data_IF_519465651196
#
_entry.id   IF_519465651196
#
_cell.length_a   1.000
_cell.length_b   1.000
_cell.length_c   1.000
_cell.angle_alpha   90.00
_cell.angle_beta   90.00
_cell.angle_gamma   90.00
#
_symmetry.space_group_name_H-M   'P 1'
#
loop_
_entity.id
_entity.type
_entity.pdbx_description
1 polymer ?
#
# COMPACT_ATOMS: atom_id res chain seq x y z
N UNK A 1 -4.48 -38.04 -11.24
CA UNK A 1 -5.45 -38.14 -10.55
C UNK A 1 -5.35 -38.18 -8.93
N UNK A 2 -5.35 -37.97 -8.25
CA UNK A 2 -5.63 -37.84 -6.51
C UNK A 2 -6.39 -37.44 -5.97
N UNK A 3 -7.71 -38.03 -5.73
CA UNK A 3 -8.84 -37.64 -4.51
C UNK A 3 -8.67 -37.02 -3.84
N UNK A 4 -8.97 -35.57 -3.42
CA UNK A 4 -9.33 -34.84 -2.44
C UNK A 4 -10.72 -35.27 -1.76
N UNK A 5 -10.06 -36.33 -0.50
CA UNK A 5 -11.59 -36.62 0.39
C UNK A 5 -12.17 -35.80 0.86
N UNK A 6 -13.35 -34.93 0.85
CA UNK A 6 -14.38 -33.89 1.39
C UNK A 6 -14.59 -35.00 2.74
N UNK A 7 -14.05 -34.04 3.96
CA UNK A 7 -14.70 -34.51 5.17
C UNK A 7 -16.13 -34.14 5.42
N UNK A 8 -16.86 -35.23 6.15
CA UNK A 8 -18.33 -35.39 6.58
C UNK A 8 -18.99 -34.39 6.72
N UNK A 9 -17.64 -33.09 7.63
CA UNK A 9 -18.54 -32.08 8.38
C UNK A 9 -19.11 -31.17 7.39
N UNK A 10 -18.11 -31.18 6.25
CA UNK A 10 -18.19 -29.77 5.13
C UNK A 10 -19.84 -29.64 4.62
N UNK A 11 -20.36 -30.93 4.55
CA UNK A 11 -21.65 -31.31 3.79
C UNK A 11 -22.90 -30.73 4.36
N UNK A 12 -23.02 -29.92 5.47
CA UNK A 12 -23.80 -29.45 6.61
C UNK A 12 -23.46 -28.31 6.35
N UNK A 13 -22.75 -27.62 6.31
CA UNK A 13 -22.45 -25.81 6.11
C UNK A 13 -22.94 -25.55 4.17
N UNK A 14 -22.67 -26.45 3.37
CA UNK A 14 -22.94 -26.56 2.54
C UNK A 14 -24.41 -25.84 1.68
N UNK A 15 -25.20 -26.44 2.75
CA UNK A 15 -26.41 -26.16 2.09
C UNK A 15 -27.23 -24.67 3.13
N UNK A 16 -26.62 -24.25 4.29
CA UNK A 16 -26.90 -22.77 4.76
C UNK A 16 -26.04 -21.74 4.02
N UNK A 17 -24.59 -22.02 3.85
CA UNK A 17 -24.08 -20.76 2.91
C UNK A 17 -24.53 -20.28 1.89
N UNK A 18 -24.73 -20.37 0.67
CA UNK A 18 -25.28 -19.81 -0.13
C UNK A 18 -26.38 -18.54 0.32
N UNK A 19 -27.31 -18.92 0.72
CA UNK A 19 -28.19 -17.87 1.32
C UNK A 19 -27.90 -17.48 2.25
N UNK A 20 -26.70 -17.24 2.90
CA UNK A 20 -26.32 -16.56 3.58
C UNK A 20 -25.54 -15.41 3.01
N UNK A 21 -24.76 -15.69 2.17
CA UNK A 21 -23.65 -14.93 1.45
C UNK A 21 -24.36 -14.52 0.35
N UNK A 22 -25.48 -14.20 0.22
CA UNK A 22 -26.49 -13.67 -0.81
C UNK A 22 -27.11 -12.56 0.43
N UNK A 23 -27.72 -12.99 1.61
CA UNK A 23 -28.10 -11.83 2.39
C UNK A 23 -26.93 -10.95 3.00
N UNK A 24 -25.67 -11.16 2.81
CA UNK A 24 -24.62 -10.29 3.51
C UNK A 24 -24.42 -9.54 2.10
N UNK A 25 -24.56 -10.20 0.62
CA UNK A 25 -23.71 -9.29 -0.34
C UNK A 25 -25.30 -7.87 -0.52
N UNK A 26 -26.25 -8.17 -0.40
CA UNK A 26 -27.55 -7.94 -0.39
C UNK A 26 -27.57 -7.11 1.09
N UNK A 27 -27.26 -7.11 1.80
CA UNK A 27 -26.91 -6.12 3.07
C UNK A 27 -26.33 -4.99 3.03
N UNK A 28 -24.99 -5.35 2.67
CA UNK A 28 -24.33 -3.97 2.71
C UNK A 28 -24.13 -3.17 0.86
N UNK A 29 -24.99 -3.99 0.21
CA UNK A 29 -24.71 -3.41 -1.45
C UNK A 29 -26.38 -3.63 -1.93
N UNK A 30 -27.82 -3.73 -0.69
CA UNK A 30 -28.54 -3.66 -1.70
C UNK A 30 -29.63 -3.01 -2.38
N UNK A 31 -29.34 -1.66 -2.26
CA UNK A 31 -29.76 -0.47 -3.24
C UNK A 31 -28.87 -0.64 -4.61
N UNK A 32 -27.60 -0.66 -4.07
CA UNK A 32 -26.63 -1.07 -5.60
C UNK A 32 -26.24 -2.13 -6.51
N UNK A 33 -26.35 -3.34 -5.82
CA UNK A 33 -27.03 -4.86 -6.69
C UNK A 33 -27.72 -4.54 -8.20
N UNK A 34 -28.90 -3.66 -7.91
CA UNK A 34 -30.23 -4.09 -8.53
C UNK A 34 -29.93 -3.03 -10.01
N UNK A 35 -29.01 -1.61 -9.17
CA UNK A 35 -28.33 -1.10 -10.67
C UNK A 35 -27.20 -1.49 -11.18
N UNK A 36 -26.63 -2.32 -10.54
CA UNK A 36 -25.68 -3.42 -11.48
C UNK A 36 -25.92 -4.33 -12.30
N UNK A 37 -27.13 -4.85 -12.20
CA UNK A 37 -27.75 -5.76 -12.96
C UNK A 37 -28.80 -5.11 -14.24
N UNK A 38 -28.82 -3.62 -14.04
CA UNK A 38 -29.72 -2.93 -15.15
C UNK A 38 -28.83 -1.81 -15.20
N UNK A 39 -27.60 -1.39 -15.65
CA UNK A 39 -27.17 -0.29 -16.34
C UNK A 39 -27.21 0.08 -17.36
N UNK A 40 -27.52 1.50 -17.06
CA UNK A 40 -28.24 2.38 -18.54
C UNK A 40 -27.11 1.99 -19.76
N UNK A 41 -27.74 2.16 -20.96
CA UNK A 41 -27.37 1.38 -22.21
C UNK A 41 -25.61 2.15 -22.41
N UNK A 42 -25.54 3.22 -22.24
CA UNK A 42 -23.87 3.97 -22.20
C UNK A 42 -22.86 3.07 -21.63
N UNK A 43 -23.07 2.39 -20.68
CA UNK A 43 -22.00 1.09 -19.73
C UNK A 43 -21.69 0.00 -20.14
N UNK A 44 -21.86 -0.22 -21.53
CA UNK A 44 -21.88 -1.43 -22.13
C UNK A 44 -21.80 -1.77 -23.01
N UNK A 45 -20.51 -1.91 -23.95
CA UNK A 45 -20.23 -3.09 -24.85
C UNK A 45 -19.48 -4.59 -24.19
N UNK A 46 -18.91 -4.71 -23.03
CA UNK A 46 -18.19 -5.99 -22.84
C UNK A 46 -18.96 -6.57 -21.41
N UNK A 47 -19.60 -5.86 -20.36
CA UNK A 47 -20.02 -5.70 -19.34
C UNK A 47 -21.20 -6.66 -18.64
N UNK A 48 -21.85 -6.93 -20.00
CA UNK A 48 -23.08 -7.57 -19.53
C UNK A 48 -22.97 -8.88 -19.78
N UNK A 49 -22.07 -9.70 -20.27
CA UNK A 49 -21.76 -11.34 -20.80
C UNK A 49 -20.79 -11.34 -19.43
N UNK A 50 -20.14 -10.71 -18.72
CA UNK A 50 -19.61 -10.80 -17.30
C UNK A 50 -20.49 -10.71 -15.87
N UNK A 51 -21.57 -10.11 -16.41
CA UNK A 51 -22.04 -10.16 -15.06
C UNK A 51 -22.78 -11.91 -14.58
N UNK A 52 -23.08 -12.99 -14.97
CA UNK A 52 -22.88 -13.94 -14.58
C UNK A 52 -22.14 -14.27 -14.28
N UNK A 53 -20.32 -14.56 -15.01
CA UNK A 53 -19.65 -15.05 -14.43
C UNK A 53 -18.91 -14.23 -13.31
N UNK A 54 -18.99 -13.01 -13.26
CA UNK A 54 -19.18 -12.27 -12.04
C UNK A 54 -19.87 -12.62 -10.66
N UNK A 55 -20.77 -12.32 -10.55
CA UNK A 55 -21.51 -13.57 -9.46
C UNK A 55 -21.34 -15.26 -9.23
N UNK A 56 -20.45 -15.59 -10.21
CA UNK A 56 -19.86 -16.92 -10.05
C UNK A 56 -18.97 -16.98 -9.18
N UNK A 57 -17.75 -15.61 -9.69
CA UNK A 57 -16.62 -15.81 -9.16
C UNK A 57 -16.65 -15.14 -7.56
N UNK A 58 -17.68 -14.34 -7.61
CA UNK A 58 -17.59 -14.02 -5.97
C UNK A 58 -18.62 -14.55 -5.01
N UNK A 59 -19.39 -15.40 -5.66
CA UNK A 59 -19.65 -16.66 -4.80
C UNK A 59 -18.66 -17.61 -4.47
N UNK A 60 -18.05 -18.09 -5.80
CA UNK A 60 -16.49 -18.81 -5.77
C UNK A 60 -15.19 -18.58 -4.63
N UNK A 61 -15.41 -17.01 -4.74
CA UNK A 61 -14.50 -16.34 -3.78
C UNK A 61 -14.80 -16.56 -1.75
N UNK A 62 -15.88 -16.30 -1.72
CA UNK A 62 -16.73 -16.31 -0.82
C UNK A 62 -16.67 -17.82 -0.16
N UNK A 63 -17.09 -18.27 -1.24
CA UNK A 63 -17.09 -19.84 -0.78
C UNK A 63 -15.47 -20.23 -0.67
N UNK A 64 -14.72 -20.33 -1.40
CA UNK A 64 -13.45 -20.72 -1.33
C UNK A 64 -12.92 -20.07 0.05
N UNK A 65 -13.41 -18.85 0.58
CA UNK A 65 -12.78 -18.33 2.03
C UNK A 65 -13.52 -19.58 3.09
N UNK A 66 -14.31 -19.60 3.02
CA UNK A 66 -15.10 -20.57 4.15
C UNK A 66 -14.93 -21.67 4.50
N UNK A 67 -14.65 -22.04 2.81
CA UNK A 67 -13.85 -23.85 2.45
C UNK A 67 -12.30 -23.67 2.67
N UNK A 68 -11.49 -22.55 3.06
CA UNK A 68 -10.30 -22.11 3.73
C UNK A 68 -10.66 -22.60 5.44
N UNK A 69 -11.42 -21.87 5.83
CA UNK A 69 -11.88 -21.71 7.05
C UNK A 69 -12.37 -23.52 7.58
N UNK A 70 -12.82 -24.11 6.40
CA UNK A 70 -13.20 -25.64 6.70
C UNK A 70 -11.71 -26.49 6.22
N UNK A 71 -11.03 -25.98 5.06
CA UNK A 71 -10.05 -26.52 4.45
C UNK A 71 -8.11 -26.62 5.02
N UNK A 72 -7.42 -27.29 5.32
CA UNK A 72 -6.23 -27.63 6.26
C UNK A 72 -4.98 -26.55 5.75
N UNK A 73 -5.40 -25.68 4.44
CA UNK A 73 -4.20 -24.29 4.01
C UNK A 73 -4.60 -23.42 5.13
N UNK A 74 -3.07 -22.95 4.91
CA UNK A 74 -2.90 -22.22 6.27
C UNK A 74 -2.77 -20.98 5.01
N UNK A 75 -2.48 -20.62 4.15
CA UNK A 75 -2.73 -19.47 3.16
C UNK A 75 -3.61 -19.46 1.44
N UNK A 76 -3.07 -18.49 1.27
CA UNK A 76 -3.82 -19.06 -0.24
C UNK A 76 -3.82 -17.04 -0.82
N UNK A 77 -3.39 -17.76 -1.97
CA UNK A 77 -3.77 -16.43 -2.98
C UNK A 77 -4.73 -16.16 -3.76
N UNK A 78 -5.09 -15.37 -4.14
CA UNK A 78 -6.67 -14.94 -5.59
C UNK A 78 -6.14 -13.87 -6.41
N UNK A 79 -5.90 -14.86 -7.29
CA UNK A 79 -5.97 -14.36 -9.31
C UNK A 79 -7.20 -13.96 -8.86
N UNK A 80 -8.11 -12.69 -8.92
CA UNK A 80 -9.44 -12.29 -9.23
C UNK A 80 -9.46 -10.79 -10.06
N UNK A 81 -10.66 -10.79 -11.13
CA UNK A 81 -10.78 -9.25 -11.91
C UNK A 81 -12.50 -9.76 -11.76
N UNK A 82 -13.03 -8.44 -11.47
CA UNK A 82 -12.82 -6.82 -11.53
C UNK A 82 -12.22 -6.86 -9.34
N UNK A 83 -11.27 -5.53 -9.43
CA UNK A 83 -10.83 -4.96 -8.56
C UNK A 83 -12.25 -4.76 -7.17
N UNK A 84 -11.36 -4.61 -6.18
CA UNK A 84 -12.78 -4.35 -4.68
C UNK A 84 -12.37 -3.01 -3.95
N UNK A 85 -11.22 -3.11 -3.55
CA UNK A 85 -10.79 -2.28 -2.83
C UNK A 85 -11.09 -0.07 -2.87
N UNK A 86 -11.91 0.17 -4.10
CA UNK A 86 -12.47 1.02 -3.92
C UNK A 86 -14.00 1.10 -3.77
N UNK A 87 -14.16 -0.21 -4.18
CA UNK A 87 -15.65 -0.30 -3.61
C UNK A 87 -16.33 0.26 -2.63
N UNK A 88 -17.25 1.38 -2.61
CA UNK A 88 -17.73 2.00 -1.55
C UNK A 88 -18.76 0.69 -0.80
N UNK A 89 -19.67 1.27 -0.01
CA UNK A 89 -20.51 0.56 0.58
C UNK A 89 -22.04 0.67 -0.53
N UNK A 90 -22.12 1.84 -0.95
CA UNK A 90 -22.94 1.80 -2.12
C UNK A 90 -22.69 2.41 -3.57
N UNK A 91 -21.65 2.35 -3.46
CA UNK A 91 -20.86 2.57 -5.17
C UNK A 91 -19.62 2.18 -5.38
N UNK A 92 -19.77 1.89 -6.56
CA UNK A 92 -18.77 1.10 -7.53
C UNK A 92 -17.23 2.02 -8.03
N UNK A 93 -16.79 2.31 -8.01
CA UNK A 93 -15.80 3.46 -8.51
C UNK A 93 -14.44 2.77 -8.63
N UNK A 94 -13.08 3.09 -9.52
CA UNK A 94 -11.99 3.33 -9.59
C UNK A 94 -11.89 2.02 -10.06
N UNK A 95 -12.69 1.35 -10.94
CA UNK A 95 -12.31 -0.23 -11.21
C UNK A 95 -13.12 -1.74 -10.66
N UNK A 96 -13.68 -0.90 -9.62
CA UNK A 96 -14.25 -2.00 -8.69
C UNK A 96 -15.29 -2.07 -8.26
N UNK A 97 -16.11 -3.13 -8.22
CA UNK A 97 -17.42 -3.31 -8.57
C UNK A 97 -17.93 -4.02 -6.96
N UNK A 98 -17.10 -4.44 -6.19
CA UNK A 98 -17.71 -5.49 -4.88
C UNK A 98 -16.10 -5.16 -4.41
N UNK A 99 -15.97 -4.56 -2.76
CA UNK A 99 -15.00 -5.40 -2.03
C UNK A 99 -14.44 -6.37 -1.44
N UNK A 100 -14.06 -7.17 -2.53
CA UNK A 100 -13.57 -8.28 -2.23
C UNK A 100 -12.76 -8.74 -0.63
N UNK A 101 -12.02 -7.98 -0.36
CA UNK A 101 -11.16 -7.87 0.43
C UNK A 101 -12.27 -7.49 2.07
N UNK A 102 -13.42 -6.64 1.56
CA UNK A 102 -13.91 -6.27 3.15
C UNK A 102 -14.72 -7.38 3.08
N UNK A 103 -15.87 -8.19 2.02
CA UNK A 103 -16.25 -9.29 2.14
C UNK A 103 -15.41 -10.74 2.30
N UNK A 104 -14.29 -10.60 2.70
CA UNK A 104 -13.50 -11.96 2.86
C UNK A 104 -13.40 -11.73 4.57
N UNK A 105 -13.41 -10.47 5.06
CA UNK A 105 -12.81 -9.79 5.95
C UNK A 105 -14.12 -10.38 7.10
N UNK A 106 -15.26 -10.26 6.77
CA UNK A 106 -16.64 -10.31 7.13
C UNK A 106 -17.21 -12.05 7.25
N UNK A 107 -16.81 -12.46 5.89
CA UNK A 107 -16.78 -13.67 6.22
C UNK A 107 -16.19 -14.81 6.86
N UNK A 108 -14.63 -13.93 7.24
CA UNK A 108 -13.64 -14.70 8.40
C UNK A 108 -14.40 -14.57 9.95
N UNK A 109 -14.73 -13.09 9.59
CA UNK A 109 -15.79 -12.63 11.19
C UNK A 109 -16.71 -13.83 11.16
N UNK A 110 -17.72 -13.89 10.24
CA UNK A 110 -18.71 -14.83 11.03
C UNK A 110 -18.52 -15.94 10.77
N UNK A 111 -17.50 -16.86 10.29
CA UNK A 111 -17.08 -18.05 10.37
C UNK A 111 -16.25 -18.04 11.94
N UNK A 112 -15.84 -17.29 12.20
CA UNK A 112 -15.14 -17.29 14.13
C UNK A 112 -16.70 -17.11 14.88
N UNK A 113 -17.65 -16.22 14.53
CA UNK A 113 -18.86 -16.30 15.68
C UNK A 113 -19.08 -17.54 15.90
N UNK A 114 -19.61 -18.11 15.26
CA UNK A 114 -19.88 -19.64 16.10
C UNK A 114 -19.24 -20.09 17.14
N UNK A 115 -18.16 -19.71 17.21
CA UNK A 115 -16.92 -20.39 18.49
C UNK A 115 -16.88 -18.83 19.08
N UNK A 116 -17.40 -18.62 20.07
CA UNK A 116 -16.67 -17.45 20.90
C UNK A 116 -17.37 -15.72 20.37
N UNK A 117 -18.18 -15.18 21.29
CA UNK A 117 -18.80 -13.99 21.65
C UNK A 117 -17.42 -13.13 22.29
N UNK A 118 -16.55 -13.11 21.27
CA UNK A 118 -15.41 -11.45 21.88
C UNK A 118 -15.49 -10.12 20.43
N UNK A 119 -15.60 -9.16 21.07
CA UNK A 119 -15.80 -8.06 20.47
C UNK A 119 -14.16 -7.77 19.55
N UNK A 120 -14.37 -8.15 18.33
CA UNK A 120 -13.17 -8.42 17.41
C UNK A 120 -12.65 -6.89 16.58
N UNK A 121 -12.10 -6.27 16.94
CA UNK A 121 -11.14 -4.89 16.85
C UNK A 121 -10.85 -5.48 15.15
N UNK A 122 -11.10 -4.47 14.46
CA UNK A 122 -10.14 -4.20 12.82
C UNK A 122 -9.67 -3.62 12.91
N UNK A 123 -8.47 -3.55 12.12
CA UNK A 123 -7.10 -2.26 11.51
C UNK A 123 -7.17 -2.95 10.05
N UNK A 124 -7.63 -1.57 9.22
CA UNK A 124 -6.67 -1.64 7.80
C UNK A 124 -5.40 -0.61 7.85
N UNK A 125 -4.33 -0.82 6.98
CA UNK A 125 -3.10 -0.12 6.75
C UNK A 125 -3.23 -0.22 5.55
N UNK A 126 -2.82 1.24 5.24
CA UNK A 126 -3.25 1.46 3.70
C UNK A 126 -2.24 1.94 3.21
N UNK A 127 -1.38 1.38 2.10
CA UNK A 127 -0.03 2.67 1.85
C UNK A 127 -0.36 3.19 0.33
N UNK A 128 -0.16 4.44 -0.52
CA UNK A 128 -0.69 4.93 -1.24
C UNK A 128 -0.01 5.95 -1.73
N UNK A 129 0.11 6.18 -2.92
CA UNK A 129 0.29 7.77 -3.30
C UNK A 129 -0.17 8.51 -3.03
N UNK A 130 -0.11 9.59 -2.94
CA UNK A 130 -1.11 10.44 -2.45
C UNK A 130 -1.08 12.20 -2.48
N UNK A 131 0.42 12.47 -2.95
CA UNK A 131 0.53 13.75 -3.27
C UNK A 131 -0.39 14.69 -2.50
N UNK A 132 -0.52 14.60 -1.73
CA UNK A 132 -1.44 16.22 -0.67
C UNK A 132 -3.05 15.67 -1.17
N UNK A 133 -3.34 14.81 -1.89
CA UNK A 133 -4.53 14.68 -2.13
C UNK A 133 -4.75 14.74 -4.00
N UNK A 134 -3.47 15.07 -4.63
CA UNK A 134 -3.89 15.08 -6.17
C UNK A 134 -3.09 13.92 -7.05
N UNK A 135 -3.18 12.85 -6.27
CA UNK A 135 -3.30 11.44 -7.02
C UNK A 135 -4.61 10.60 -6.60
N UNK A 136 -4.95 9.73 -7.39
CA UNK A 136 -6.52 9.41 -7.42
C UNK A 136 -6.61 8.79 -6.21
N UNK A 137 -7.38 8.25 -5.62
CA UNK A 137 -8.52 9.32 -5.24
C UNK A 137 -8.96 10.77 -4.60
N UNK A 138 -7.65 11.07 -3.91
CA UNK A 138 -7.63 12.32 -3.04
C UNK A 138 -7.89 11.78 -1.86
N UNK A 139 -8.46 10.69 -1.33
CA UNK A 139 -8.64 10.20 0.07
C UNK A 139 -7.48 9.54 0.14
N UNK A 140 -7.49 9.18 1.91
CA UNK A 140 -6.23 8.39 2.44
C UNK A 140 -5.01 9.61 3.02
N UNK A 141 -5.43 10.23 3.65
CA UNK A 141 -4.41 11.20 3.93
C UNK A 141 -4.47 10.54 5.59
N UNK A 142 -2.91 11.30 5.78
CA UNK A 142 -2.38 10.51 7.40
C UNK A 142 -3.04 10.45 8.71
N UNK A 143 -4.40 11.89 8.42
CA UNK A 143 -5.40 12.06 9.50
C UNK A 143 -6.75 11.57 9.11
N UNK A 144 -6.49 10.84 8.68
CA UNK A 144 -8.05 9.81 7.95
C UNK A 144 -7.26 8.86 8.93
N UNK A 145 -8.08 8.37 10.46
CA UNK A 145 -7.70 7.83 11.35
C UNK A 145 -8.83 6.16 11.58
N UNK A 146 -9.83 6.68 10.82
CA UNK A 146 -11.11 6.11 11.23
C UNK A 146 -12.04 7.34 12.02
N UNK A 147 -13.51 6.75 12.26
CA UNK A 147 -14.56 7.59 12.88
C UNK A 147 -15.57 7.14 13.34
N UNK A 148 -16.44 7.01 14.29
CA UNK A 148 -17.27 6.92 14.86
C UNK A 148 -16.85 5.65 15.86
N UNK A 149 -16.19 6.01 16.60
CA UNK A 149 -15.48 5.07 17.76
C UNK A 149 -14.71 4.03 16.84
N UNK A 150 -13.98 4.08 16.02
CA UNK A 150 -13.03 3.49 15.10
C UNK A 150 -11.43 4.27 15.19
N UNK A 151 -11.60 5.02 15.99
CA UNK A 151 -9.99 5.94 15.78
C UNK A 151 -9.34 5.02 15.89
N UNK A 152 -8.27 5.13 15.14
CA UNK A 152 -6.56 4.21 15.21
C UNK A 152 -7.06 3.16 14.40
N UNK A 153 -7.74 2.72 14.31
CA UNK A 153 -8.23 1.38 13.18
C UNK A 153 -8.14 2.02 11.74
N UNK A 154 -7.51 2.91 11.11
CA UNK A 154 -7.51 2.81 9.77
C UNK A 154 -6.09 3.74 9.71
N UNK A 155 -5.29 3.20 9.31
CA UNK A 155 -3.63 3.62 9.19
C UNK A 155 -3.34 4.37 8.05
N UNK A 156 -3.64 5.37 6.95
CA UNK A 156 -2.69 5.81 5.97
C UNK A 156 -1.30 6.12 5.80
N UNK A 157 -0.51 5.48 5.20
CA UNK A 157 0.94 6.02 4.70
C UNK A 157 0.91 6.39 3.18
N UNK A 158 0.41 8.06 3.36
CA UNK A 158 0.49 8.32 2.07
C UNK A 158 1.93 8.99 1.22
N UNK A 159 2.12 8.56 0.35
CA UNK A 159 3.63 8.98 -0.01
C UNK A 159 3.03 10.20 -0.86
N UNK A 160 4.27 11.20 -0.22
CA UNK A 160 4.11 12.37 -0.59
C UNK A 160 4.88 13.17 -2.63
N UNK A 161 5.53 11.78 -3.15
CA UNK A 161 5.65 11.76 -4.48
C UNK A 161 5.26 10.30 -5.49
N UNK A 162 5.91 10.14 -6.41
CA UNK A 162 5.95 8.98 -6.87
C UNK A 162 7.62 8.38 -6.94
N UNK A 163 7.92 7.70 -7.59
CA UNK A 163 8.84 7.05 -7.33
C UNK A 163 9.49 5.91 -6.17
N UNK A 164 8.78 6.10 -5.62
CA UNK A 164 8.83 5.24 -3.99
C UNK A 164 8.93 3.54 -4.52
N UNK A 165 10.02 3.42 -4.14
CA UNK A 165 10.67 2.27 -4.19
C UNK A 165 10.79 1.06 -3.05
N UNK A 166 11.47 0.23 -2.98
CA UNK A 166 11.35 -1.28 -2.05
C UNK A 166 12.26 -0.45 -0.81
N UNK A 167 12.82 0.41 -0.35
CA UNK A 167 13.43 1.16 0.76
C UNK A 167 12.48 1.74 1.42
N UNK A 168 12.01 2.49 0.89
CA UNK A 168 10.57 3.15 1.51
C UNK A 168 9.45 2.38 2.17
N UNK A 169 8.92 1.20 1.55
CA UNK A 169 8.07 0.58 1.41
C UNK A 169 8.44 -0.64 2.76
N UNK A 170 9.84 -1.33 2.71
CA UNK A 170 10.12 -1.82 3.58
C UNK A 170 10.61 -1.31 5.05
N UNK A 171 10.96 0.41 4.76
CA UNK A 171 10.98 1.11 6.14
C UNK A 171 9.94 1.30 6.64
N UNK A 172 8.83 1.33 5.87
CA UNK A 172 7.40 1.75 6.88
C UNK A 172 6.81 0.33 6.93
N UNK A 173 7.31 -0.83 6.96
CA UNK A 173 6.55 -2.00 7.25
C UNK A 173 7.28 -2.17 8.38
N UNK A 174 9.09 -1.91 9.06
CA UNK A 174 9.62 -2.06 9.59
C UNK A 174 9.09 -1.81 11.17
N UNK A 175 9.08 0.02 10.34
CA UNK A 175 8.94 1.27 11.90
C UNK A 175 7.18 1.52 11.71
N UNK A 176 6.45 1.18 11.09
CA UNK A 176 4.59 1.20 11.23
C UNK A 176 3.67 0.12 10.98
N UNK A 177 4.05 -0.75 10.18
CA UNK A 177 3.22 -1.62 9.66
C UNK A 177 3.48 -2.84 10.81
N UNK A 178 4.74 -3.59 11.03
CA UNK A 178 4.67 -4.38 11.90
C UNK A 178 4.75 -4.22 13.31
N UNK A 179 4.99 -3.36 14.01
CA UNK A 179 4.64 -2.68 15.32
C UNK A 179 3.31 -2.76 15.45
N UNK A 180 2.55 -1.96 14.61
CA UNK A 180 1.12 -2.11 14.64
C UNK A 180 0.32 -3.47 14.48
N UNK A 181 0.71 -3.87 13.91
CA UNK A 181 0.24 -5.24 13.59
C UNK A 181 0.59 -6.60 14.58
N UNK A 182 2.06 -6.06 15.03
CA UNK A 182 2.30 -6.71 16.14
C UNK A 182 0.94 -6.67 17.72
N UNK A 183 1.38 -5.40 17.93
CA UNK A 183 0.19 -4.72 18.78
C UNK A 183 -1.29 -5.15 18.91
N UNK A 184 -1.69 -5.28 17.64
CA UNK A 184 -3.07 -5.73 17.16
C UNK A 184 -3.22 -7.12 17.46
N UNK A 185 -1.80 -8.01 17.11
CA UNK A 185 -2.02 -9.89 16.98
C UNK A 185 -2.94 -10.00 16.20
N UNK A 186 -3.06 -10.04 14.95
CA UNK A 186 -4.08 -10.44 14.00
C UNK A 186 -3.68 -12.45 13.71
N UNK A 187 -5.28 -12.67 13.87
CA UNK A 187 -5.57 -14.22 13.78
C UNK A 187 -5.31 -14.47 12.41
N UNK A 188 -5.76 -13.81 11.38
CA UNK A 188 -5.63 -13.64 10.27
C UNK A 188 -5.20 -12.25 9.20
N UNK A 189 -4.58 -12.10 8.31
CA UNK A 189 -4.32 -11.22 7.29
C UNK A 189 -4.38 -11.28 6.18
N UNK A 190 -5.49 -10.03 5.67
CA UNK A 190 -6.08 -10.04 4.54
C UNK A 190 -5.21 -9.60 3.82
N UNK A 191 -4.30 -9.67 2.32
CA UNK A 191 -3.94 -8.27 1.49
C UNK A 191 -4.32 -7.80 0.57
N UNK A 192 -4.94 -7.44 0.30
CA UNK A 192 -5.74 -5.96 -1.23
C UNK A 192 -4.42 -5.86 -1.88
N UNK A 193 -3.74 -6.73 -3.04
CA UNK A 193 -2.63 -6.56 -3.70
C UNK A 193 -2.52 -6.20 -4.50
N UNK A 194 -2.37 -4.62 -4.45
CA UNK A 194 -2.06 -3.86 -5.79
C UNK A 194 -0.69 -3.78 -6.50
N UNK A 195 -0.52 -4.10 -7.86
CA UNK A 195 1.02 -4.49 -8.07
C UNK A 195 0.65 -3.35 -9.22
N UNK A 196 0.29 -2.05 -8.97
CA UNK A 196 0.13 -1.02 -9.27
C UNK A 196 1.53 0.21 -9.07
N UNK A 197 1.70 0.15 -8.02
CA UNK A 197 2.71 0.33 -7.40
C UNK A 197 4.12 -0.26 -7.45
N UNK A 198 4.10 -1.08 -8.65
CA UNK A 198 5.28 -1.77 -9.55
C UNK A 198 6.12 -0.78 -10.14
N UNK A 199 7.62 -1.33 -10.01
CA UNK A 199 8.42 -0.09 -11.05
C UNK A 199 7.72 -1.18 -12.27
N UNK A 200 7.58 0.33 -13.55
CA UNK A 200 7.22 0.25 -15.02
C UNK A 200 5.57 0.47 -15.06
N UNK A 201 4.99 -0.13 -13.95
CA UNK A 201 3.38 0.30 -14.05
C UNK A 201 3.03 1.85 -14.35
N UNK A 202 2.12 2.17 -15.45
CA UNK A 202 1.88 3.04 -15.85
C UNK A 202 1.21 4.51 -15.52
N UNK A 203 0.48 3.64 -14.10
CA UNK A 203 -0.60 4.61 -13.27
C UNK A 203 0.27 4.68 -12.20
N UNK A 204 0.82 3.98 -11.25
CA UNK A 204 0.89 4.12 -9.84
C UNK A 204 2.21 4.69 -9.83
N UNK A 205 3.12 4.85 -11.34
CA UNK A 205 4.75 5.45 -11.23
C UNK A 205 5.54 5.39 -10.14
N UNK A 206 5.15 4.13 -9.49
CA UNK A 206 6.63 3.63 -8.52
C UNK A 206 7.57 3.01 -8.57
N UNK A 207 8.43 3.05 -8.23
CA UNK A 207 9.29 1.79 -8.43
C UNK A 207 9.48 0.46 -7.23
N UNK A 208 8.42 0.00 -6.47
CA UNK A 208 8.67 -1.69 -5.59
C UNK A 208 8.91 -2.34 -6.73
N UNK A 209 10.10 -3.58 -6.70
CA UNK A 209 10.42 -4.26 -7.19
C UNK A 209 9.72 -5.90 -6.87
N UNK A 210 9.50 -6.73 -7.41
CA UNK A 210 8.95 -7.96 -7.35
C UNK A 210 9.67 -8.62 -5.82
N UNK A 211 11.53 -8.37 -5.54
CA UNK A 211 12.02 -8.47 -4.30
C UNK A 211 11.24 -7.78 -3.35
N UNK A 212 10.64 -6.32 -3.13
CA UNK A 212 10.29 -5.62 -2.42
C UNK A 212 8.93 -6.59 -1.85
N UNK A 213 8.12 -6.76 -3.04
CA UNK A 213 6.57 -7.50 -2.51
C UNK A 213 6.56 -8.45 -1.77
N UNK A 214 8.04 -9.52 -2.35
CA UNK A 214 8.30 -10.86 -1.77
C UNK A 214 8.44 -10.52 -0.32
N UNK A 215 9.60 -9.91 0.10
CA UNK A 215 10.04 -9.05 1.46
C UNK A 215 8.60 -8.42 1.94
N UNK A 216 7.61 -8.04 1.55
CA UNK A 216 6.64 -7.25 1.95
C UNK A 216 6.00 -8.41 2.83
N UNK A 217 5.71 -9.52 1.92
CA UNK A 217 4.93 -10.51 2.20
C UNK A 217 5.37 -11.13 3.17
N UNK A 218 6.63 -11.63 3.23
CA UNK A 218 6.96 -12.57 3.77
C UNK A 218 7.42 -12.16 5.54
N UNK A 219 7.00 -10.38 5.38
CA UNK A 219 7.33 -10.51 7.04
C UNK A 219 5.29 -10.24 7.71
N UNK A 220 5.00 -10.11 6.94
CA UNK A 220 3.26 -10.40 7.12
C UNK A 220 3.12 -12.06 7.56
N UNK A 221 3.38 -12.84 6.38
CA UNK A 221 3.76 -14.18 6.37
C UNK A 221 4.36 -14.58 7.77
N UNK A 222 5.36 -14.48 8.36
CA UNK A 222 5.79 -14.41 9.73
C UNK A 222 5.30 -14.05 10.92
N UNK A 223 4.76 -12.72 10.85
CA UNK A 223 3.62 -12.65 11.74
C UNK A 223 2.79 -13.52 12.08
N UNK A 224 1.45 -13.83 11.28
CA UNK A 224 0.94 -14.56 11.55
C UNK A 224 1.01 -15.69 11.39
N UNK A 225 2.31 -16.36 11.15
CA UNK A 225 2.53 -17.88 11.66
C UNK A 225 1.90 -18.37 9.71
N UNK A 226 2.29 -17.93 8.71
CA UNK A 226 1.76 -18.01 7.38
C UNK A 226 -0.01 -18.51 7.36
N UNK A 227 -0.34 -17.56 8.54
CA UNK A 227 -2.24 -17.41 8.31
C UNK A 227 -2.45 -15.97 7.46
N UNK A 228 -2.41 -16.23 5.43
CA UNK A 228 -3.05 -14.56 4.71
C UNK A 228 -3.66 -15.81 3.81
N UNK A 229 -4.20 -14.22 3.60
CA UNK A 229 -5.34 -14.48 2.11
C UNK A 229 -4.39 -12.85 1.71
N UNK A 230 -4.19 -13.41 0.28
CA UNK A 230 -3.70 -12.35 -0.75
C UNK A 230 -4.73 -12.55 -2.06
N UNK A 231 -5.11 -11.13 -1.98
CA UNK A 231 -5.85 -10.73 -3.07
C UNK A 231 -5.33 -9.79 -4.09
N UNK A 232 -5.51 -10.11 -5.20
CA UNK A 232 -5.36 -9.23 -6.43
C UNK A 232 -6.28 -8.21 -6.40
N UNK A 233 -5.59 -6.77 -6.88
CA UNK A 233 -6.12 -5.83 -6.91
C UNK A 233 -6.13 -5.18 -8.25
N UNK A 234 -5.42 -3.43 -7.70
CA UNK A 234 -4.71 -3.00 -9.31
C UNK A 234 -3.10 -3.89 -9.55
N UNK A 235 -2.81 -3.11 -10.97
CA UNK A 235 -1.76 -3.73 -11.50
C UNK A 235 -1.97 -3.73 -12.72
N UNK A 236 -1.46 -2.67 -13.91
CA UNK A 236 -1.51 -2.38 -15.35
C UNK A 236 -0.18 -2.57 -16.10
N UNK A 237 0.96 -2.91 -15.77
CA UNK A 237 1.96 -3.49 -16.51
C UNK A 237 2.12 -4.85 -16.25
N UNK A 238 1.65 -5.69 -17.41
CA UNK A 238 1.54 -7.26 -17.24
C UNK A 238 2.96 -7.63 -17.00
N UNK A 239 4.35 -7.56 -17.23
CA UNK A 239 5.62 -7.60 -17.28
C UNK A 239 5.35 -7.82 -15.33
N UNK A 240 5.41 -6.49 -14.97
CA UNK A 240 5.52 -5.74 -13.67
C UNK A 240 4.08 -7.39 -12.65
N UNK A 241 2.98 -7.33 -13.16
CA UNK A 241 2.05 -8.27 -12.08
C UNK A 241 2.61 -9.38 -12.29
N UNK A 242 2.90 -9.96 -13.41
CA UNK A 242 3.32 -11.15 -13.57
C UNK A 242 4.46 -11.66 -12.43
N UNK A 243 5.56 -11.03 -12.45
CA UNK A 243 6.46 -11.16 -12.43
C UNK A 243 6.45 -10.45 -10.17
N UNK A 244 5.76 -9.52 -10.12
CA UNK A 244 5.79 -9.66 -8.38
C UNK A 244 4.51 -10.32 -7.84
N UNK A 245 3.59 -11.18 -8.65
CA UNK A 245 2.52 -11.89 -8.04
C UNK A 245 3.36 -13.32 -7.95
N UNK A 246 4.15 -13.63 -9.19
CA UNK A 246 5.11 -14.89 -8.81
C UNK A 246 6.03 -14.70 -7.62
N UNK A 247 6.28 -13.47 -6.97
CA UNK A 247 7.36 -13.67 -6.13
C UNK A 247 6.54 -13.94 -4.81
N UNK A 248 4.87 -13.16 -4.59
CA UNK A 248 4.23 -13.08 -3.75
C UNK A 248 3.50 -14.58 -3.32
N UNK A 249 3.49 -15.65 -4.36
CA UNK A 249 3.19 -16.69 -4.46
C UNK A 249 4.24 -17.91 -3.90
N UNK A 250 5.45 -17.85 -4.48
CA UNK A 250 6.25 -18.08 -3.79
C UNK A 250 6.43 -18.05 -2.08
N UNK A 251 6.66 -16.80 -1.86
CA UNK A 251 6.45 -16.98 -0.19
C UNK A 251 5.14 -17.72 0.34
N UNK A 252 4.11 -17.73 -0.42
CA UNK A 252 2.80 -18.52 0.10
C UNK A 252 3.17 -19.96 0.18
N UNK A 253 4.14 -20.29 -0.39
CA UNK A 253 4.60 -21.96 -0.69
C UNK A 253 5.75 -21.99 0.31
N UNK A 254 6.43 -20.98 1.33
CA UNK A 254 7.30 -21.24 1.96
C UNK A 254 8.66 -21.41 1.60
N UNK A 255 8.92 -20.42 -0.04
CA UNK A 255 9.82 -20.17 -0.42
C UNK A 255 10.46 -18.77 0.74
N UNK A 256 11.97 -18.79 1.05
CA UNK A 256 12.28 -17.21 1.36
C UNK A 256 12.12 -15.97 0.63
N UNK A 257 12.11 -15.17 1.27
CA UNK A 257 12.05 -14.06 0.32
C UNK A 257 13.44 -13.89 -0.59
N UNK A 258 13.64 -13.91 -1.90
CA UNK A 258 14.78 -14.41 -2.46
C UNK A 258 16.31 -13.51 -1.71
N UNK A 259 16.81 -12.84 -3.00
CA UNK A 259 17.93 -12.16 -2.81
C UNK A 259 17.95 -10.93 -2.05
N UNK A 260 18.64 -10.82 -1.50
CA UNK A 260 19.08 -9.40 -0.35
C UNK A 260 18.64 -7.99 -1.18
N UNK A 261 17.74 -7.21 -0.72
CA UNK A 261 17.09 -6.17 -1.46
C UNK A 261 18.89 -5.16 -0.97
N UNK A 262 18.57 -3.97 -1.71
CA UNK A 262 19.94 -3.44 -1.90
C UNK A 262 19.49 -2.12 -0.88
N UNK A 263 20.39 -1.47 -1.15
CA UNK A 263 20.07 0.13 -0.01
C UNK A 263 18.67 -0.12 0.58
N UNK A 264 18.74 -0.03 2.00
CA UNK A 264 17.94 -0.28 2.82
C UNK A 264 17.26 1.39 3.39
N UNK A 265 18.08 2.16 3.25
CA UNK A 265 17.86 3.56 4.05
C UNK A 265 16.83 4.12 2.95
N UNK A 266 15.67 4.66 3.75
CA UNK A 266 14.55 5.25 3.08
C UNK A 266 15.31 6.74 2.55
N UNK A 267 14.59 6.77 1.61
CA UNK A 267 13.91 8.32 0.95
C UNK A 267 13.96 9.26 2.16
N UNK A 268 14.69 10.43 1.74
CA UNK A 268 14.22 11.62 2.54
C UNK A 268 12.27 11.77 2.75
N UNK A 269 11.84 11.88 1.78
CA UNK A 269 10.73 11.56 1.29
C UNK A 269 9.48 10.86 2.26
N UNK A 270 10.22 9.43 2.12
CA UNK A 270 9.57 8.05 3.14
C UNK A 270 9.89 8.21 4.54
N UNK A 271 11.28 9.21 5.27
CA UNK A 271 11.11 8.95 6.51
C UNK A 271 10.17 10.46 6.77
N UNK A 272 10.11 11.25 6.35
CA UNK A 272 9.25 11.96 6.41
C UNK A 272 7.96 11.69 6.99
N UNK A 273 7.29 11.10 5.83
CA UNK A 273 6.44 10.79 5.59
C UNK A 273 5.95 9.41 6.60
N UNK A 274 6.95 8.37 7.22
CA UNK A 274 6.66 7.99 8.45
C UNK A 274 6.45 8.22 9.56
N UNK A 275 7.17 9.59 9.58
CA UNK A 275 7.37 10.09 10.92
C UNK A 275 6.42 11.11 10.66
N UNK A 276 5.44 11.58 9.91
CA UNK A 276 4.29 12.12 9.75
C UNK A 276 3.25 10.98 10.95
N UNK A 277 3.00 10.20 10.62
CA UNK A 277 2.26 8.87 9.94
C UNK A 277 2.30 8.32 11.64
N UNK A 278 3.29 8.14 11.79
CA UNK A 278 3.71 7.80 13.83
C UNK A 278 2.98 8.95 14.84
N UNK A 279 3.52 10.46 14.30
CA UNK A 279 3.16 11.25 14.73
C UNK A 279 1.74 11.55 15.62
N UNK A 280 0.68 10.71 14.46
CA UNK A 280 -0.43 10.55 14.44
C UNK A 280 -0.86 9.06 15.14
N UNK A 281 -0.33 8.46 14.93
CA UNK A 281 -0.81 6.98 15.23
C UNK A 281 -0.09 6.54 16.70
N UNK A 282 0.70 7.27 17.19
CA UNK A 282 0.76 7.17 18.91
C UNK A 282 0.00 7.37 19.35
N UNK A 283 -0.86 7.93 19.40
CA UNK A 283 -2.20 8.44 20.15
C UNK A 283 -3.39 7.46 19.86
N UNK A 284 -2.92 6.08 19.09
CA UNK A 284 -3.59 5.24 19.27
C UNK A 284 -3.04 3.85 19.83
N UNK A 285 -1.43 4.17 19.23
CA UNK A 285 -0.74 2.53 18.96
C UNK A 285 0.70 3.17 20.20
N UNK A 286 0.51 3.16 21.16
CA UNK A 286 1.72 3.12 21.95
C UNK A 286 2.92 2.73 21.83
N UNK A 287 3.17 1.44 21.35
CA UNK A 287 4.27 0.81 21.07
C UNK A 287 5.19 1.68 19.74
N UNK A 288 4.67 2.51 18.94
CA UNK A 288 5.26 3.29 18.31
C UNK A 288 6.21 4.43 19.17
N UNK A 289 6.05 4.94 20.38
CA UNK A 289 6.47 5.59 20.94
C UNK A 289 8.40 5.79 20.73
N UNK A 290 8.85 4.45 21.53
CA UNK A 290 10.40 4.21 21.41
C UNK A 290 10.88 4.39 20.21
N UNK A 291 9.94 3.79 18.92
CA UNK A 291 10.54 3.92 17.10
C UNK A 291 10.84 5.61 17.01
N UNK A 292 9.47 6.06 17.26
CA UNK A 292 9.49 7.60 16.61
C UNK A 292 10.47 8.48 17.53
N UNK A 293 10.53 8.13 19.03
CA UNK A 293 12.02 9.18 19.48
C UNK A 293 13.66 8.79 19.07
N UNK A 294 13.90 8.08 18.29
CA UNK A 294 14.92 6.94 18.14
C UNK A 294 14.88 8.01 16.21
N UNK A 295 14.10 7.66 15.76
CA UNK A 295 13.76 7.84 14.22
C UNK A 295 13.97 9.77 14.22
N UNK A 296 13.32 9.95 15.10
CA UNK A 296 12.65 11.71 15.12
C UNK A 296 14.27 12.22 15.47
N UNK A 297 15.60 11.89 16.20
CA UNK A 297 16.52 12.39 16.38
C UNK A 297 17.35 12.24 15.34
N UNK A 298 17.46 10.69 15.08
CA UNK A 298 18.24 10.73 12.99
C UNK A 298 17.89 11.79 12.09
N UNK A 299 16.53 12.11 11.95
CA UNK A 299 15.81 13.05 11.34
C UNK A 299 16.60 14.67 11.32
N UNK A 300 16.13 14.76 12.57
CA UNK A 300 17.07 15.92 13.09
C UNK A 300 18.71 16.36 12.80
N UNK A 301 18.91 15.38 13.20
CA UNK A 301 20.26 15.46 12.25
C UNK A 301 21.06 15.85 10.80
N UNK A 302 19.50 15.11 9.90
CA UNK A 302 20.05 14.92 8.89
C UNK A 302 19.86 16.50 8.02
N UNK A 303 18.54 16.69 8.85
CA UNK A 303 18.04 18.11 8.44
C UNK A 303 19.40 19.76 9.16
N UNK A 304 20.11 18.96 9.77
CA UNK A 304 21.68 20.14 10.42
C UNK A 304 22.54 19.88 9.39
N UNK A 305 22.76 18.38 8.81
CA UNK A 305 23.78 18.14 7.89
C UNK A 305 23.69 19.15 7.22
N UNK A 306 22.62 19.27 6.32
CA UNK A 306 22.41 20.25 4.98
C UNK A 306 21.93 21.41 5.47
N UNK A 307 21.98 21.94 6.61
CA UNK A 307 21.95 23.06 7.12
C UNK A 307 23.61 23.79 6.86
N UNK A 308 24.62 23.17 7.29
CA UNK A 308 26.00 23.16 7.70
C UNK A 308 26.43 22.78 5.75
N UNK A 309 25.86 22.00 5.12
CA UNK A 309 26.35 21.86 3.62
C UNK A 309 25.84 23.11 2.94
N UNK A 310 24.83 23.63 2.84
CA UNK A 310 24.25 24.87 2.71
C UNK A 310 24.98 26.26 2.93
N UNK A 311 25.40 26.79 4.15
CA UNK A 311 25.67 27.05 5.10
C UNK A 311 27.34 27.26 4.34
N UNK A 312 28.23 26.08 3.66
CA UNK A 312 29.53 25.90 3.35
C UNK A 312 29.27 26.06 1.81
N UNK A 313 28.52 26.23 1.41
CA UNK A 313 28.02 26.67 0.21
C UNK A 313 27.73 27.86 -0.69
N UNK A 314 27.73 28.22 0.57
CA UNK A 314 27.05 30.02 0.78
C UNK A 314 28.33 30.51 1.54
N UNK A 315 29.85 30.56 0.58
CA UNK A 315 30.36 31.32 0.98
C UNK A 315 30.33 32.69 0.15
N UNK A 316 30.09 33.61 1.01
CA UNK A 316 30.37 34.67 -0.82
C UNK A 316 31.45 35.09 -1.37
N UNK A 317 30.52 35.00 -3.08
CA UNK A 317 31.81 35.01 -4.30
C UNK A 317 32.49 36.40 -3.39
N UNK A 318 33.82 35.96 -4.02
CA UNK A 318 34.85 37.61 -3.46
C UNK A 318 34.79 38.54 -4.17
N UNK A 319 34.41 39.23 -3.60
CA UNK A 319 34.26 40.83 -3.86
C UNK A 319 34.39 41.03 -5.13
N UNK A 320 35.78 40.63 -6.13
CA UNK A 320 36.06 40.94 -7.39
C UNK A 320 34.99 39.98 -8.44
N UNK A 321 33.86 38.98 -7.97
CA UNK A 321 33.06 38.39 -8.63
C UNK A 321 31.90 39.44 -8.83
N UNK A 322 31.43 40.03 -7.77
CA UNK A 322 30.49 41.04 -7.74
C UNK A 322 30.80 42.53 -9.17
N UNK A 323 32.06 42.73 -8.99
CA UNK A 323 32.97 44.01 -9.97
C UNK A 323 32.71 43.31 -11.16
N UNK A 324 32.13 42.45 -11.86
CA UNK A 324 31.93 42.32 -13.48
C UNK A 324 33.34 41.95 -14.14
N UNK A 325 33.72 40.79 -14.57
CA UNK A 325 34.93 40.57 -15.76
C UNK A 325 35.12 41.21 -16.10
N UNK A 326 34.32 41.87 -17.11
CA UNK A 326 34.69 43.34 -17.88
C UNK A 326 35.22 44.47 -17.40
N UNK A 327 35.36 45.24 -16.03
CA UNK A 327 35.37 46.12 -15.17
C UNK A 327 36.76 45.87 -14.99
N UNK A 328 37.10 44.96 -14.65
CA UNK A 328 38.91 44.88 -14.63
C UNK A 328 39.38 44.68 -15.52
N UNK A 329 39.05 44.00 -16.36
CA UNK A 329 39.40 43.99 -17.72
C UNK A 329 39.76 45.30 -18.42
N UNK A 330 39.15 46.17 -18.29
CA UNK A 330 39.08 47.57 -18.47
C UNK A 330 40.15 48.01 -18.38
N UNK A 331 39.89 47.95 -16.36
CA UNK A 331 41.09 48.66 -16.02
C UNK A 331 42.80 48.23 -16.07
N UNK A 332 42.87 47.20 -16.34
CA UNK A 332 43.86 46.47 -16.59
C UNK A 332 44.29 47.05 -18.13
N UNK A 333 43.63 46.69 -18.98
CA UNK A 333 43.95 47.62 -20.07
C UNK A 333 44.11 48.80 -20.89
N UNK A 334 43.78 49.70 -19.58
CA UNK A 334 43.60 51.20 -19.97
C UNK A 334 44.90 51.61 -18.99
N UNK A 335 44.90 51.05 -17.92
CA UNK A 335 46.53 51.39 -17.45
C UNK A 335 48.03 50.80 -18.14
N UNK A 336 47.88 49.83 -18.92
CA UNK A 336 48.50 49.53 -19.55
C UNK A 336 48.76 50.70 -21.35
N UNK A 337 48.07 51.20 -21.54
CA UNK A 337 47.72 52.07 -22.52
C UNK A 337 48.53 52.95 -21.72
N UNK A 338 47.89 53.71 -21.39
CA UNK A 338 48.85 54.83 -20.43
C UNK A 338 49.48 55.08 -20.32
N UNK A 339 50.27 53.60 -20.01
CA UNK A 339 52.15 53.42 -19.64
C UNK A 339 52.71 53.56 -21.30
N UNK A 340 52.52 53.82 -21.73
CA UNK A 340 53.08 53.25 -23.24
C UNK A 340 53.10 55.16 -24.09
N UNK A 341 52.62 55.57 -23.49
CA UNK A 341 52.49 57.32 -24.04
C UNK A 341 52.71 58.17 -23.29
N UNK A 342 53.70 57.97 -22.58
CA UNK A 342 54.49 58.72 -21.49
C UNK A 342 56.15 59.19 -21.18
N UNK A 343 56.40 58.48 -21.98
CA UNK A 343 57.80 59.07 -22.62
C UNK A 343 58.27 59.06 -24.15
N UNK A 344 58.30 60.48 -24.30
CA UNK A 344 58.85 61.38 -25.16
C UNK A 344 58.97 62.84 -24.57
#
# INVERSE_FOLDING_TARGET
MLPFSCCRSCSKLQNLVPSFCVAYILRDHRTYISSILYPPVSFLDQAADHGHVEQSSNFTLTRMLMEHSACAARNAGRIVRPPGHHAGVREAMGFCLHNNAAVAALAAQAARMSIMEMAHKKYLIRTNRHEGGKFYPGTGSANEVGRNGAEGSCVNIPWSRGGVGDNDYIFAFQNLVLPIATEFAPDFTIISAGFDAARGDPLGCCDVTPAGYSRMTDMLYTLTGGKLLVILEGGYNLRSISSSATSVIKVLLGEGPGSELGNIAPSRAGLQTVLEVMKIQMNFWPSLGSSYAKLQSQWGAYCNTRKQIKKRQRTEPPIWWKWGRKRLLYHILVRRLHRQKGDI
#
